data_IF_433420451481
#
_entry.id   IF_433420451481
#
_cell.length_a   1.000
_cell.length_b   1.000
_cell.length_c   1.000
_cell.angle_alpha   90.00
_cell.angle_beta   90.00
_cell.angle_gamma   90.00
#
_symmetry.space_group_name_H-M   'P 1'
#
loop_
_entity.id
_entity.type
_entity.pdbx_description
1 polymer ?
#
# COMPACT_ATOMS: atom_id res chain seq x y z
N UNK A 1 -1.84 31.90 -15.87
CA UNK A 1 -0.98 30.73 -15.48
C UNK A 1 0.79 31.67 -14.93
N UNK A 2 0.97 31.37 -13.94
CA UNK A 2 2.28 31.91 -13.44
C UNK A 2 3.40 30.99 -13.55
N UNK A 3 4.61 31.40 -14.37
CA UNK A 3 5.82 30.74 -14.55
C UNK A 3 6.61 31.58 -13.97
N UNK A 4 8.06 30.61 -12.94
CA UNK A 4 9.00 31.09 -12.42
C UNK A 4 10.37 29.88 -13.09
N UNK A 5 11.50 30.84 -13.38
CA UNK A 5 12.61 29.75 -13.45
C UNK A 5 13.22 28.88 -12.44
N UNK A 6 13.65 27.82 -11.78
CA UNK A 6 14.83 27.47 -10.81
C UNK A 6 15.15 26.84 -11.28
N UNK A 7 16.48 26.43 -10.18
CA UNK A 7 17.55 25.56 -11.05
C UNK A 7 17.53 24.56 -9.90
N UNK A 8 17.92 23.04 -10.47
CA UNK A 8 18.01 22.31 -9.47
C UNK A 8 18.83 22.25 -8.71
N UNK A 9 18.81 21.49 -7.18
CA UNK A 9 19.39 22.06 -6.28
C UNK A 9 20.42 20.12 -6.62
N UNK A 10 21.64 20.19 -6.89
CA UNK A 10 22.51 18.46 -6.73
C UNK A 10 23.23 18.39 -5.32
N UNK A 11 22.66 17.50 -5.00
CA UNK A 11 23.80 17.03 -3.59
C UNK A 11 24.17 15.44 -3.89
N UNK A 12 25.31 15.31 -3.14
CA UNK A 12 26.09 13.87 -3.59
C UNK A 12 26.01 13.74 -2.48
N UNK A 13 25.65 12.19 -1.80
CA UNK A 13 25.90 11.99 -0.72
C UNK A 13 27.61 11.81 -0.52
N UNK A 14 28.34 11.72 0.85
CA UNK A 14 29.14 11.98 1.42
C UNK A 14 29.68 10.30 2.34
N UNK A 15 30.58 9.69 1.91
CA UNK A 15 30.86 8.53 3.09
C UNK A 15 31.14 7.58 2.08
N UNK A 16 31.60 6.46 2.75
CA UNK A 16 31.60 4.52 2.10
C UNK A 16 30.09 3.84 1.83
N UNK A 17 29.00 4.71 2.06
CA UNK A 17 28.13 4.08 2.20
C UNK A 17 26.94 4.24 0.67
N UNK A 18 27.18 3.44 -0.67
CA UNK A 18 27.25 3.50 -1.94
C UNK A 18 27.77 4.48 -3.07
N UNK A 19 28.53 3.72 -3.80
CA UNK A 19 28.86 4.42 -5.02
C UNK A 19 27.64 5.19 -5.87
N UNK A 20 27.24 6.08 -5.76
CA UNK A 20 26.77 7.81 -6.54
C UNK A 20 25.45 7.32 -6.12
N UNK A 21 24.83 7.58 -4.63
CA UNK A 21 23.44 8.19 -4.14
C UNK A 21 23.79 9.67 -4.67
N UNK A 22 22.78 10.17 -5.78
CA UNK A 22 22.97 11.78 -5.97
C UNK A 22 21.22 11.79 -5.96
N UNK A 23 20.92 13.15 -5.09
CA UNK A 23 19.60 13.51 -4.81
C UNK A 23 19.01 14.70 -5.46
N UNK A 24 18.11 15.30 -6.45
CA UNK A 24 17.50 16.43 -7.12
C UNK A 24 16.29 16.86 -6.09
N UNK A 25 16.62 18.15 -5.98
CA UNK A 25 15.52 18.97 -5.42
C UNK A 25 15.93 20.26 -6.06
N UNK A 26 14.24 20.77 -5.86
CA UNK A 26 13.89 21.88 -6.33
C UNK A 26 13.20 22.68 -4.91
N UNK A 27 13.64 24.23 -5.35
CA UNK A 27 12.55 25.11 -4.49
C UNK A 27 11.34 25.28 -5.34
N UNK A 28 10.59 24.75 -4.41
CA UNK A 28 9.06 25.43 -5.08
C UNK A 28 8.34 26.45 -4.08
N UNK A 29 7.68 28.15 -4.86
CA UNK A 29 7.13 29.07 -4.22
C UNK A 29 6.23 28.57 -3.33
N UNK A 30 6.23 29.25 -2.26
CA UNK A 30 5.17 29.16 -0.71
C UNK A 30 3.89 29.11 -1.16
N UNK A 31 3.39 30.37 -2.10
CA UNK A 31 2.31 30.92 -2.72
C UNK A 31 1.39 29.68 -3.48
N UNK A 32 2.51 28.67 -4.10
CA UNK A 32 1.88 27.93 -5.33
C UNK A 32 1.71 26.57 -4.54
N UNK A 33 2.27 26.42 -2.85
CA UNK A 33 2.29 25.19 -2.19
C UNK A 33 1.07 25.66 -1.34
N UNK A 34 1.08 26.67 -0.69
CA UNK A 34 -0.30 27.16 -0.53
C UNK A 34 -1.11 26.97 -1.18
N UNK A 35 -1.60 27.58 -2.30
CA UNK A 35 -2.59 27.07 -3.31
C UNK A 35 -3.17 26.19 -3.80
N UNK A 36 -2.26 24.82 -4.08
CA UNK A 36 -2.83 23.77 -3.91
C UNK A 36 -2.90 23.08 -2.25
N UNK A 37 -3.18 23.72 -1.34
CA UNK A 37 -3.81 23.49 0.34
C UNK A 37 -2.65 22.85 0.69
N UNK A 38 -1.52 22.62 0.50
CA UNK A 38 -0.51 22.21 0.78
C UNK A 38 0.18 22.76 2.26
N UNK A 39 0.55 22.60 3.75
CA UNK A 39 0.93 23.68 4.44
C UNK A 39 2.54 22.41 5.14
N UNK A 40 2.93 23.18 6.16
CA UNK A 40 4.07 22.40 7.52
C UNK A 40 2.88 21.32 7.97
N UNK A 41 1.98 21.05 7.83
CA UNK A 41 1.13 20.04 8.46
C UNK A 41 0.67 19.23 7.33
N UNK A 42 0.21 19.88 6.46
CA UNK A 42 0.21 18.82 5.15
C UNK A 42 1.04 19.00 3.96
N UNK A 43 1.63 17.58 4.24
CA UNK A 43 2.93 17.60 3.27
C UNK A 43 2.73 16.26 2.42
N UNK A 44 2.16 15.88 2.48
CA UNK A 44 2.16 14.59 1.53
C UNK A 44 1.18 14.88 -0.39
N UNK A 45 2.11 14.91 -0.66
CA UNK A 45 2.22 15.00 -2.35
C UNK A 45 2.14 13.97 -3.19
N UNK A 46 1.64 14.00 -4.29
CA UNK A 46 1.99 12.68 -5.36
C UNK A 46 2.85 13.15 -6.48
N UNK A 47 4.00 12.58 -7.08
CA UNK A 47 4.66 12.89 -7.93
C UNK A 47 4.28 11.94 -9.38
N UNK A 48 4.11 12.78 -10.33
CA UNK A 48 3.22 11.82 -11.52
C UNK A 48 4.78 12.45 -12.95
N UNK A 49 4.99 11.84 -13.59
CA UNK A 49 5.85 11.13 -14.26
C UNK A 49 5.62 11.22 -15.51
N UNK A 50 5.46 11.76 -16.77
CA UNK A 50 4.80 11.60 -17.94
C UNK A 50 5.77 11.31 -19.04
N UNK A 51 7.13 11.01 -19.12
CA UNK A 51 8.44 10.91 -19.79
C UNK A 51 9.28 12.23 -19.89
N UNK A 52 8.15 13.19 -19.74
CA UNK A 52 8.74 14.88 -19.81
C UNK A 52 8.62 15.60 -19.01
N UNK A 53 7.74 15.85 -18.24
CA UNK A 53 6.85 16.76 -17.10
C UNK A 53 6.55 16.05 -15.95
N UNK A 54 7.29 16.71 -14.89
CA UNK A 54 6.95 16.22 -13.45
C UNK A 54 5.59 17.35 -13.07
N UNK A 55 4.33 16.63 -12.41
CA UNK A 55 3.20 17.22 -12.19
C UNK A 55 3.29 16.66 -10.35
N UNK A 56 3.05 18.04 -9.52
CA UNK A 56 3.41 17.70 -8.42
C UNK A 56 1.95 18.23 -7.68
N UNK A 57 0.79 16.81 -6.89
CA UNK A 57 -0.69 17.18 -6.72
C UNK A 57 -0.45 17.30 -5.25
N UNK A 58 -1.42 17.77 -4.58
CA UNK A 58 -1.68 17.18 -3.21
C UNK A 58 -2.47 16.33 -3.12
N UNK A 59 -2.05 15.64 -2.26
CA UNK A 59 -2.40 13.82 -2.27
C UNK A 59 -3.38 13.53 -0.83
N UNK A 60 -3.69 14.91 -0.19
CA UNK A 60 -4.40 14.70 1.19
C UNK A 60 -5.35 14.34 1.93
N UNK A 61 -6.47 14.43 0.19
CA UNK A 61 -7.92 13.61 0.33
C UNK A 61 -7.84 12.19 0.14
N UNK A 62 -6.94 11.86 -0.77
CA UNK A 62 -7.10 10.64 -1.46
C UNK A 62 -6.34 9.88 -0.52
N UNK A 63 -4.89 10.14 0.36
CA UNK A 63 -4.71 9.82 2.00
C UNK A 63 -5.51 9.13 2.76
N UNK A 64 -6.90 10.57 3.30
CA UNK A 64 -7.70 10.14 3.95
C UNK A 64 -8.92 9.07 3.65
N UNK A 65 -9.23 9.20 2.59
CA UNK A 65 -9.40 8.27 1.94
C UNK A 65 -9.28 6.92 2.02
N UNK A 66 -8.09 6.43 1.68
CA UNK A 66 -7.49 5.09 2.01
C UNK A 66 -7.34 4.65 3.20
N UNK A 67 -7.17 5.49 3.88
CA UNK A 67 -6.71 5.26 5.59
C UNK A 67 -8.29 4.92 6.17
N UNK A 68 -9.04 5.38 5.47
CA UNK A 68 -10.39 5.32 5.98
C UNK A 68 -11.24 3.88 5.51
N UNK A 69 -10.87 3.67 4.11
CA UNK A 69 -10.90 2.38 3.60
C UNK A 69 -10.27 1.62 4.37
N UNK A 70 -8.81 1.47 4.47
CA UNK A 70 -8.07 0.68 5.72
C UNK A 70 -9.02 0.31 6.76
N UNK A 71 -9.10 1.32 7.38
CA UNK A 71 -9.42 0.80 8.79
C UNK A 71 -11.63 0.10 8.87
N UNK A 72 -11.95 0.24 7.92
CA UNK A 72 -13.06 -0.76 7.62
C UNK A 72 -12.70 -1.67 7.05
N UNK A 73 -11.47 -2.13 6.39
CA UNK A 73 -10.92 -3.11 5.54
C UNK A 73 -10.27 -3.88 6.81
N UNK A 74 -9.54 -3.63 8.12
CA UNK A 74 -9.59 -3.67 8.89
C UNK A 74 -10.24 -4.61 10.09
N UNK A 75 -11.28 -3.73 10.29
CA UNK A 75 -12.98 -4.89 10.73
C UNK A 75 -13.41 -5.81 9.98
N UNK A 76 -13.18 -6.01 8.49
CA UNK A 76 -13.76 -7.01 7.75
C UNK A 76 -12.88 -8.28 8.00
N UNK A 77 -11.53 -8.13 8.11
CA UNK A 77 -10.75 -8.85 8.11
C UNK A 77 -10.72 -9.83 9.67
N UNK A 78 -10.77 -8.51 11.09
CA UNK A 78 -10.76 -8.85 12.09
C UNK A 78 -12.29 -10.01 12.07
N UNK A 79 -13.10 -9.70 12.06
CA UNK A 79 -14.55 -10.30 12.31
C UNK A 79 -14.53 -11.65 11.01
N UNK A 80 -13.70 -11.62 10.27
CA UNK A 80 -13.28 -13.22 9.41
C UNK A 80 -12.34 -13.99 10.16
N UNK A 81 -11.05 -13.17 10.60
CA UNK A 81 -10.66 -14.26 11.68
C UNK A 81 -11.10 -14.52 12.87
N UNK A 82 -11.95 -13.35 13.27
CA UNK A 82 -12.55 -14.11 14.95
C UNK A 82 -13.38 -15.07 14.51
N UNK A 83 -14.16 -15.37 13.31
CA UNK A 83 -15.26 -16.66 12.92
C UNK A 83 -14.65 -17.82 12.33
N UNK A 84 -13.43 -17.14 11.81
CA UNK A 84 -12.87 -18.80 10.79
C UNK A 84 -11.78 -19.03 11.24
N UNK A 85 -11.04 -17.96 11.81
CA UNK A 85 -9.66 -18.41 12.49
C UNK A 85 -8.30 -18.29 11.45
N UNK A 86 -8.78 -18.35 10.28
CA UNK A 86 -7.39 -18.08 8.82
C UNK A 86 -8.42 -17.38 8.02
N UNK A 87 -7.63 -16.27 6.90
CA UNK A 87 -7.57 -16.35 6.02
C UNK A 87 -6.53 -17.31 4.88
N UNK A 88 -7.22 -18.13 3.91
CA UNK A 88 -6.72 -18.89 2.90
C UNK A 88 -6.01 -17.86 1.86
N UNK A 89 -5.09 -18.31 1.87
CA UNK A 89 -4.01 -17.58 1.00
C UNK A 89 -3.25 -18.25 -0.52
N UNK A 90 -3.98 -19.88 -0.51
CA UNK A 90 -4.11 -20.62 -1.15
C UNK A 90 -4.36 -20.34 -2.85
N UNK A 91 -3.50 -20.54 -3.54
CA UNK A 91 -3.84 -20.25 -5.14
C UNK A 91 -4.96 -21.09 -5.45
N UNK A 92 -5.94 -20.17 -6.22
CA UNK A 92 -7.00 -20.55 -6.66
C UNK A 92 -8.59 -21.12 -5.48
N UNK A 93 -8.02 -20.40 -4.34
CA UNK A 93 -8.83 -20.35 -3.04
C UNK A 93 -9.65 -19.19 -3.06
N UNK A 94 -10.55 -19.12 -2.16
CA UNK A 94 -11.20 -17.94 -2.42
C UNK A 94 -10.14 -16.57 -1.33
N UNK A 95 -9.83 -16.36 -2.35
CA UNK A 95 -9.15 -14.74 -1.63
C UNK A 95 -9.66 -13.72 -1.46
N UNK A 96 -10.15 -14.43 0.10
CA UNK A 96 -10.81 -13.05 0.87
C UNK A 96 -10.35 -11.23 0.41
N UNK A 97 -8.82 -11.01 0.28
CA UNK A 97 -8.39 -10.36 0.90
C UNK A 97 -8.22 -9.52 -0.52
N UNK A 98 -8.17 -10.79 -1.95
CA UNK A 98 -7.91 -9.94 -3.55
C UNK A 98 -9.72 -9.40 -3.94
N UNK A 99 -10.61 -10.18 -2.74
CA UNK A 99 -11.84 -9.74 -3.22
C UNK A 99 -12.37 -8.69 -2.63
N UNK A 100 -11.83 -8.24 -1.12
CA UNK A 100 -12.20 -7.09 -0.77
C UNK A 100 -11.11 -6.07 -1.26
N UNK A 101 -10.25 -6.09 -1.99
CA UNK A 101 -9.61 -5.10 -2.42
C UNK A 101 -9.95 -4.80 -4.04
N UNK A 102 -10.84 -5.61 -4.40
CA UNK A 102 -11.81 -5.04 -5.48
C UNK A 102 -12.84 -4.79 -5.34
N UNK A 103 -13.36 -5.30 -4.01
CA UNK A 103 -14.69 -4.11 -3.56
C UNK A 103 -14.57 -2.97 -3.24
N UNK A 104 -13.30 -2.70 -2.59
CA UNK A 104 -12.90 -1.06 -2.95
C UNK A 104 -12.88 -0.18 -3.94
N UNK A 105 -12.14 -1.13 -4.69
CA UNK A 105 -11.70 -0.81 -5.95
C UNK A 105 -12.90 -0.25 -6.68
N UNK A 106 -14.56 -0.65 -7.07
CA UNK A 106 -15.25 -0.63 -7.53
C UNK A 106 -15.97 0.20 -6.68
N UNK A 107 -15.99 0.34 -5.29
CA UNK A 107 -16.94 1.75 -4.95
C UNK A 107 -15.79 2.94 -4.51
N UNK A 108 -14.98 3.02 -4.58
CA UNK A 108 -13.83 4.52 -4.10
C UNK A 108 -13.04 4.60 -5.14
N UNK A 109 -13.71 4.36 -6.66
CA UNK A 109 -12.52 3.96 -7.97
C UNK A 109 -11.11 4.74 -7.60
N UNK A 110 -10.30 3.50 -6.91
CA UNK A 110 -9.10 3.65 -6.37
C UNK A 110 -8.05 2.73 -7.44
N UNK A 111 -6.97 2.61 -7.01
CA UNK A 111 -5.83 1.65 -7.62
C UNK A 111 -5.79 0.28 -6.56
N UNK A 112 -6.71 -0.81 -7.67
CA UNK A 112 -6.91 -1.87 -6.70
C UNK A 112 -5.34 -2.18 -6.74
N UNK A 113 -3.71 -2.22 -7.22
CA UNK A 113 -2.83 -2.80 -6.46
C UNK A 113 -2.51 -1.81 -5.15
N UNK A 114 -2.96 -0.90 -4.88
CA UNK A 114 -1.96 0.02 -3.99
C UNK A 114 -2.94 -0.69 -2.76
N UNK A 115 -4.83 -0.36 -3.37
CA UNK A 115 -5.30 -1.20 -2.06
C UNK A 115 -4.74 -2.43 -1.76
N UNK A 116 -4.79 -3.70 -2.59
CA UNK A 116 -4.22 -5.17 -2.43
C UNK A 116 -2.67 -5.08 -1.58
N UNK A 117 -1.61 -4.33 -1.97
CA UNK A 117 -0.36 -4.05 -0.87
C UNK A 117 -0.74 -3.68 0.07
N UNK A 118 -1.54 -2.83 0.51
CA UNK A 118 -1.96 -2.20 2.02
C UNK A 118 -2.39 -3.54 2.75
N UNK A 119 -3.64 -4.00 1.98
CA UNK A 119 -4.20 -4.89 2.78
C UNK A 119 -3.22 -6.45 3.51
N UNK A 120 -2.45 -6.67 2.25
CA UNK A 120 -1.54 -7.25 2.73
C UNK A 120 -0.40 -7.18 3.83
N UNK A 121 -0.10 -5.97 3.59
CA UNK A 121 1.20 -5.42 4.59
C UNK A 121 0.52 -5.37 6.05
N UNK A 122 -0.49 -5.06 5.90
CA UNK A 122 -1.72 -5.30 7.56
C UNK A 122 -1.85 -6.26 7.65
N UNK A 123 -2.18 -7.67 6.93
CA UNK A 123 -1.88 -8.77 7.06
C UNK A 123 -0.50 -9.35 7.47
N UNK A 124 0.36 -9.24 6.82
CA UNK A 124 1.94 -9.77 7.33
C UNK A 124 2.05 -9.11 8.68
N UNK A 125 1.78 -7.93 8.88
CA UNK A 125 2.15 -6.90 10.43
C UNK A 125 1.36 -7.51 11.65
N UNK A 126 -0.09 -8.50 11.31
CA UNK A 126 -0.89 -8.18 12.49
C UNK A 126 -0.67 -10.11 12.87
N UNK A 127 -0.81 -10.85 11.81
CA UNK A 127 -1.32 -12.25 11.35
C UNK A 127 -0.04 -12.98 11.26
N UNK A 128 0.10 -14.11 12.11
CA UNK A 128 1.01 -15.65 11.81
C UNK A 128 0.72 -16.00 10.11
N UNK A 129 1.23 -16.09 9.35
CA UNK A 129 1.46 -16.68 8.06
C UNK A 129 1.96 -18.32 7.94
N UNK A 130 1.34 -18.94 7.46
CA UNK A 130 2.63 -20.60 7.17
C UNK A 130 2.05 -20.35 5.58
N UNK A 131 2.94 -20.89 4.57
CA UNK A 131 2.41 -21.22 3.10
C UNK A 131 3.97 -22.03 2.63
N UNK A 132 3.79 -23.27 1.88
CA UNK A 132 4.83 -23.76 1.30
C UNK A 132 4.47 -23.77 -0.81
N UNK A 133 4.84 -23.81 -1.56
CA UNK A 133 5.18 -24.10 -3.12
C UNK A 133 5.60 -25.83 -3.06
N UNK A 134 4.67 -26.39 -4.30
CA UNK A 134 4.91 -27.73 -4.72
C UNK A 134 5.92 -27.75 -5.70
N UNK A 135 6.28 -28.54 -6.19
CA UNK A 135 7.37 -28.91 -7.39
C UNK A 135 6.86 -28.14 -8.46
N UNK A 136 5.90 -27.84 -8.49
CA UNK A 136 4.99 -27.62 -10.04
C UNK A 136 4.84 -25.97 -9.78
N UNK A 137 4.91 -25.13 -8.73
CA UNK A 137 4.81 -23.56 -8.13
C UNK A 137 3.58 -23.53 -7.42
N UNK A 138 2.87 -24.52 -7.38
CA UNK A 138 1.47 -23.87 -6.59
C UNK A 138 1.73 -23.89 -5.24
N UNK A 139 1.25 -22.15 -4.88
CA UNK A 139 1.29 -21.99 -3.71
C UNK A 139 0.12 -22.06 -2.71
N UNK A 140 0.24 -23.14 -1.57
CA UNK A 140 -0.89 -23.29 -0.62
C UNK A 140 -0.50 -22.20 0.69
N UNK A 141 -0.87 -21.55 1.62
CA UNK A 141 -0.85 -20.62 2.32
C UNK A 141 -1.86 -19.93 3.40
N UNK A 142 -1.81 -19.63 4.00
CA UNK A 142 -2.83 -18.68 4.98
C UNK A 142 -2.08 -17.91 5.58
N UNK A 143 -2.76 -17.14 6.13
CA UNK A 143 -2.73 -16.19 7.51
C UNK A 143 -3.85 -16.61 8.73
N UNK A 144 -3.29 -17.11 9.82
CA UNK A 144 -3.98 -17.48 11.39
C UNK A 144 -3.93 -16.20 12.47
N UNK A 145 -4.84 -16.38 13.25
CA UNK A 145 -5.20 -15.95 14.19
C UNK A 145 -4.66 -16.57 15.17
N UNK A 146 -4.58 -17.84 15.36
CA UNK A 146 -3.71 -18.68 16.49
C UNK A 146 -3.81 -20.53 15.88
N UNK A 147 -2.93 -20.59 17.36
CA UNK A 147 -2.78 -22.24 16.49
C UNK A 147 -4.03 -23.13 16.18
N UNK A 148 -5.34 -22.93 17.07
CA UNK A 148 -6.64 -23.78 16.39
C UNK A 148 -7.32 -23.16 15.01
N UNK A 149 -7.23 -21.89 14.75
CA UNK A 149 -7.19 -21.21 13.53
C UNK A 149 -6.31 -21.94 11.99
N UNK A 150 -4.91 -22.25 12.60
CA UNK A 150 -4.09 -22.80 11.65
C UNK A 150 -4.85 -24.31 11.13
N UNK A 151 -4.82 -25.21 12.59
CA UNK A 151 -5.24 -26.46 12.47
C UNK A 151 -7.02 -26.45 11.44
N UNK A 152 -7.76 -25.66 11.39
CA UNK A 152 -8.98 -25.43 11.12
C UNK A 152 -8.55 -25.26 9.66
N UNK A 153 -7.36 -24.58 8.97
CA UNK A 153 -6.99 -24.55 7.71
C UNK A 153 -6.52 -25.69 7.23
N UNK A 154 -5.65 -26.75 7.99
CA UNK A 154 -4.89 -27.64 7.20
C UNK A 154 -5.62 -28.47 7.30
N UNK A 155 -7.04 -28.37 8.06
CA UNK A 155 -7.98 -29.59 7.54
C UNK A 155 -8.89 -29.30 6.74
N UNK A 156 -8.85 -28.26 5.75
CA UNK A 156 -9.75 -28.14 4.87
C UNK A 156 -8.84 -28.84 3.33
N UNK A 157 -7.76 -28.56 3.59
CA UNK A 157 -6.72 -29.32 2.72
C UNK A 157 -6.65 -31.11 2.84
N UNK A 158 -7.18 -31.81 3.44
CA UNK A 158 -7.34 -33.19 3.78
C UNK A 158 -8.47 -33.58 3.38
#
# INVERSE_FOLDING_TARGET
MEKRKGKLIVNKSGGTASVAGVTFRVTLPSSWIRKIGLSEDARNIKLMFDGQKIKIINNEEETKMLNNILEDAKIKIQEKMNKVGFVDDTDNAERFIDDLAREYEEEHDLDFDLILETLEDHMKKTYKRKGSCDKTGHYAGCYYKDKEGLKKWESIGE
#
